data_IF_148034656546
#
_entry.id   IF_148034656546
#
_cell.length_a   1.000
_cell.length_b   1.000
_cell.length_c   1.000
_cell.angle_alpha   90.00
_cell.angle_beta   90.00
_cell.angle_gamma   90.00
#
_symmetry.space_group_name_H-M   'P 1'
#
loop_
_entity.id
_entity.type
_entity.pdbx_description
1 polymer ?
#
# COMPACT_ATOMS: atom_id res chain seq x y z
N UNK A 1 -8.68 17.05 -61.93
CA UNK A 1 -9.35 16.83 -60.82
C UNK A 1 -9.12 15.54 -59.83
N UNK A 2 -7.73 14.75 -59.67
CA UNK A 2 -6.94 13.53 -59.18
C UNK A 2 -6.39 13.53 -57.92
N UNK A 3 -6.10 14.84 -58.00
CA UNK A 3 -4.80 14.74 -56.70
C UNK A 3 -5.26 15.01 -55.09
N UNK A 4 -6.81 15.98 -55.22
CA UNK A 4 -7.33 16.62 -54.22
C UNK A 4 -8.05 15.24 -53.84
N UNK A 5 -8.94 14.09 -54.13
CA UNK A 5 -9.34 12.88 -53.65
C UNK A 5 -8.84 12.16 -53.28
N UNK A 6 -7.11 12.05 -53.30
CA UNK A 6 -6.26 11.09 -53.15
C UNK A 6 -5.55 11.44 -51.90
N UNK A 7 -5.75 12.94 -51.25
CA UNK A 7 -4.88 13.74 -50.10
C UNK A 7 -6.20 13.32 -49.33
N UNK A 8 -7.76 13.82 -49.40
CA UNK A 8 -8.55 13.23 -48.55
C UNK A 8 -8.77 11.63 -47.91
N UNK A 9 -8.17 10.94 -49.05
CA UNK A 9 -8.59 9.40 -48.81
C UNK A 9 -6.88 9.19 -47.40
N UNK A 10 -5.83 9.63 -47.97
CA UNK A 10 -4.63 9.45 -46.83
C UNK A 10 -5.14 10.09 -45.76
N UNK A 11 -5.38 11.46 -45.30
CA UNK A 11 -5.60 12.06 -44.13
C UNK A 11 -6.78 11.84 -43.59
N UNK A 12 -7.90 10.61 -44.22
CA UNK A 12 -9.39 9.96 -43.32
C UNK A 12 -8.23 8.47 -42.91
N UNK A 13 -7.28 7.81 -43.65
CA UNK A 13 -6.33 6.77 -43.13
C UNK A 13 -5.63 7.08 -41.62
N UNK A 14 -5.02 8.37 -41.95
CA UNK A 14 -3.95 8.66 -40.81
C UNK A 14 -5.06 9.32 -39.62
N UNK A 15 -6.50 9.98 -40.00
CA UNK A 15 -7.54 10.28 -39.03
C UNK A 15 -7.57 9.03 -38.04
N UNK A 16 -8.04 8.47 -38.96
CA UNK A 16 -8.44 7.07 -38.28
C UNK A 16 -7.72 5.99 -37.42
N UNK A 17 -6.02 6.16 -37.72
CA UNK A 17 -5.38 5.74 -37.36
C UNK A 17 -4.83 6.32 -36.07
N UNK A 18 -4.58 7.96 -36.29
CA UNK A 18 -4.65 8.79 -34.76
C UNK A 18 -5.52 8.69 -33.58
N UNK A 19 -7.34 8.59 -34.16
CA UNK A 19 -8.28 8.58 -33.53
C UNK A 19 -8.12 7.02 -32.73
N UNK A 20 -7.64 6.14 -33.18
CA UNK A 20 -7.52 4.62 -33.14
C UNK A 20 -6.59 4.89 -31.28
N UNK A 21 -5.56 5.09 -31.95
CA UNK A 21 -4.44 6.02 -31.12
C UNK A 21 -4.84 6.23 -29.51
N UNK A 22 -5.97 7.23 -29.98
CA UNK A 22 -6.36 7.88 -28.36
C UNK A 22 -6.79 7.75 -28.01
N UNK A 23 -7.74 6.59 -28.73
CA UNK A 23 -8.78 5.68 -27.50
C UNK A 23 -8.27 4.94 -27.16
N UNK A 24 -6.38 4.00 -27.44
CA UNK A 24 -6.03 3.24 -26.90
C UNK A 24 -5.72 4.00 -25.69
N UNK A 25 -5.06 5.31 -26.15
CA UNK A 25 -4.30 5.53 -24.36
C UNK A 25 -5.17 6.32 -24.00
N UNK A 26 -6.62 6.51 -24.07
CA UNK A 26 -7.64 7.20 -23.24
C UNK A 26 -7.85 5.69 -22.40
N UNK A 27 -7.68 4.71 -23.30
CA UNK A 27 -8.71 3.17 -22.44
C UNK A 27 -7.27 3.27 -21.12
N UNK A 28 -6.04 3.37 -21.95
CA UNK A 28 -5.10 2.77 -20.96
C UNK A 28 -5.04 3.77 -19.21
N UNK A 29 -5.16 4.96 -19.85
CA UNK A 29 -5.14 6.40 -18.95
C UNK A 29 -5.77 6.15 -17.34
N UNK A 30 -7.43 5.65 -18.03
CA UNK A 30 -8.45 5.16 -17.17
C UNK A 30 -7.91 4.07 -16.53
N UNK A 31 -7.59 3.08 -16.76
CA UNK A 31 -7.15 1.68 -16.17
C UNK A 31 -6.52 2.25 -15.42
N UNK A 32 -5.29 2.67 -15.55
CA UNK A 32 -4.58 3.50 -14.57
C UNK A 32 -5.11 4.03 -13.52
N UNK A 33 -5.83 4.58 -13.64
CA UNK A 33 -6.52 5.63 -12.62
C UNK A 33 -7.35 4.60 -11.39
N UNK A 34 -8.30 3.92 -12.35
CA UNK A 34 -8.97 2.85 -11.56
C UNK A 34 -7.97 1.87 -10.47
N UNK A 35 -6.97 1.27 -11.11
CA UNK A 35 -6.24 0.32 -10.40
C UNK A 35 -5.25 1.36 -9.41
N UNK A 36 -5.16 2.80 -9.65
CA UNK A 36 -4.95 3.54 -8.19
C UNK A 36 -5.41 3.95 -7.15
N UNK A 37 -6.96 4.15 -7.84
CA UNK A 37 -8.03 4.39 -7.03
C UNK A 37 -8.63 3.12 -5.90
N UNK A 38 -8.52 2.29 -6.97
CA UNK A 38 -9.14 0.98 -6.31
C UNK A 38 -8.21 0.14 -5.48
N UNK A 39 -7.04 0.37 -5.82
CA UNK A 39 -6.06 -1.01 -4.79
C UNK A 39 -5.04 -0.16 -4.86
N UNK A 40 -4.64 0.70 -4.88
CA UNK A 40 -3.21 1.28 -4.14
C UNK A 40 -3.73 2.23 -2.74
N UNK A 41 -4.61 2.01 -2.51
CA UNK A 41 -5.01 3.15 -1.19
C UNK A 41 -6.31 2.38 -0.66
N UNK A 42 -6.37 0.67 -0.07
CA UNK A 42 -7.10 0.36 0.44
C UNK A 42 -7.70 1.26 1.88
N UNK A 43 -8.79 1.54 2.17
CA UNK A 43 -9.27 2.06 3.36
C UNK A 43 -8.32 2.10 4.50
N UNK A 44 -8.24 2.78 5.23
CA UNK A 44 -7.37 2.89 7.05
C UNK A 44 -7.63 1.96 7.52
N UNK A 45 -7.16 1.21 8.53
CA UNK A 45 -7.82 0.22 9.23
C UNK A 45 -8.71 0.74 10.15
N UNK A 46 -8.90 1.61 10.45
CA UNK A 46 -9.87 2.45 11.25
C UNK A 46 -11.55 2.74 11.06
N UNK A 47 -11.45 2.31 9.38
CA UNK A 47 -12.75 2.17 8.45
C UNK A 47 -13.40 0.47 8.51
N UNK A 48 -11.82 -0.06 8.46
CA UNK A 48 -12.24 -1.49 7.54
C UNK A 48 -12.30 -2.25 9.13
N UNK A 49 -12.48 -3.52 8.38
CA UNK A 49 -12.67 -4.51 9.96
C UNK A 49 -11.75 -5.28 10.15
N UNK A 50 -10.59 -4.38 10.55
CA UNK A 50 -9.57 -4.91 11.21
C UNK A 50 -9.38 -4.27 12.93
N UNK A 51 -9.01 -5.58 13.59
CA UNK A 51 -8.03 -5.79 14.85
C UNK A 51 -6.49 -5.84 15.21
N UNK A 52 -6.40 -4.20 15.70
CA UNK A 52 -4.90 -3.80 16.33
C UNK A 52 -4.64 -5.04 17.25
N UNK A 53 -3.15 -5.53 16.40
CA UNK A 53 -2.37 -6.60 17.22
C UNK A 53 -1.00 -6.33 18.22
N UNK A 54 -0.55 -4.92 17.54
CA UNK A 54 0.83 -4.48 18.21
C UNK A 54 0.88 -2.86 17.59
N UNK A 55 1.38 -2.33 18.56
CA UNK A 55 1.63 -0.74 18.12
C UNK A 55 2.91 -0.36 18.79
N UNK A 56 3.48 0.53 18.21
CA UNK A 56 4.62 1.29 18.70
C UNK A 56 4.94 2.16 18.41
N UNK A 57 5.67 3.72 19.06
CA UNK A 57 5.67 4.63 18.97
C UNK A 57 6.94 5.54 18.65
N UNK A 58 6.98 6.37 17.80
CA UNK A 58 8.20 6.96 17.89
C UNK A 58 8.93 7.49 19.03
N UNK A 59 9.86 7.32 19.25
CA UNK A 59 10.70 8.12 20.76
C UNK A 59 10.46 9.70 20.44
N UNK A 60 10.34 10.22 19.68
CA UNK A 60 9.91 11.86 19.22
C UNK A 60 8.40 11.99 19.49
N UNK A 61 7.58 11.01 19.51
CA UNK A 61 6.04 11.03 19.35
C UNK A 61 5.70 11.76 17.96
N UNK A 62 6.47 11.97 17.35
CA UNK A 62 5.76 12.34 15.25
C UNK A 62 5.37 11.17 15.23
N UNK A 63 4.92 10.05 14.94
CA UNK A 63 4.73 9.05 14.42
C UNK A 63 4.66 7.33 15.14
N UNK A 64 2.80 6.92 14.99
CA UNK A 64 3.14 5.63 15.64
C UNK A 64 3.03 4.99 14.18
N UNK A 65 3.08 3.47 14.58
CA UNK A 65 2.92 2.55 13.81
C UNK A 65 1.76 1.15 14.43
N UNK A 66 1.47 0.65 13.95
CA UNK A 66 0.52 -0.15 13.96
C UNK A 66 0.50 -1.63 13.21
N UNK A 67 0.57 -2.52 13.74
CA UNK A 67 -0.18 -3.90 12.76
C UNK A 67 -1.29 -4.27 13.40
N UNK A 68 -2.27 -4.48 11.78
CA UNK A 68 -3.66 -5.11 12.01
C UNK A 68 -4.07 -6.14 11.77
N UNK A 69 -4.55 -6.86 12.33
CA UNK A 69 -5.12 -8.07 11.41
C UNK A 69 -6.78 -7.65 10.87
N UNK A 70 -6.73 -7.79 9.40
CA UNK A 70 -7.66 -7.52 8.76
C UNK A 70 -8.52 -8.70 7.77
N UNK A 71 -9.87 -8.10 7.60
CA UNK A 71 -10.48 -8.78 6.93
C UNK A 71 -11.21 -8.06 5.67
N UNK A 72 -10.90 -8.05 4.67
CA UNK A 72 -11.25 -7.32 3.23
C UNK A 72 -11.85 -7.86 1.94
N UNK A 73 -12.59 -7.38 1.66
CA UNK A 73 -13.48 -7.84 0.29
C UNK A 73 -14.88 -8.18 0.45
N UNK A 74 -15.74 -8.10 -0.70
CA UNK A 74 -17.22 -8.34 -0.37
C UNK A 74 -16.80 -9.93 0.12
N UNK A 75 -18.10 -10.03 0.87
CA UNK A 75 -17.76 -11.06 2.14
C UNK A 75 -16.48 -11.68 2.72
N UNK A 76 -15.63 -10.97 2.78
CA UNK A 76 -14.32 -11.36 3.81
C UNK A 76 -13.83 -12.34 2.66
N UNK A 77 -13.21 -11.62 1.64
CA UNK A 77 -12.27 -13.28 0.91
C UNK A 77 -11.30 -12.68 1.32
N UNK A 78 -10.54 -12.15 2.00
CA UNK A 78 -9.43 -11.54 1.98
C UNK A 78 -8.90 -11.28 3.53
N UNK A 79 -8.12 -12.22 4.00
CA UNK A 79 -7.91 -12.11 5.47
C UNK A 79 -6.04 -11.95 5.65
N UNK A 80 -5.75 -11.41 6.26
CA UNK A 80 -4.21 -11.22 6.35
C UNK A 80 -4.15 -10.32 7.48
N UNK A 81 -2.72 -9.52 7.61
CA UNK A 81 -2.06 -8.93 8.32
C UNK A 81 -1.93 -7.38 7.73
N UNK A 82 -1.65 -6.03 8.51
CA UNK A 82 -1.36 -4.92 7.42
C UNK A 82 -0.65 -3.75 8.42
N UNK A 83 0.85 -3.48 8.09
CA UNK A 83 1.45 -2.69 9.01
C UNK A 83 1.14 -1.47 8.25
N UNK A 84 0.80 -0.46 9.68
CA UNK A 84 0.15 0.79 8.92
C UNK A 84 0.91 1.87 9.92
N UNK A 85 1.17 3.17 9.03
CA UNK A 85 1.90 4.14 9.65
C UNK A 85 0.65 5.50 10.32
N UNK A 86 0.33 5.59 11.12
CA UNK A 86 -0.60 7.11 11.62
C UNK A 86 1.05 8.26 11.83
N UNK A 87 0.74 9.41 10.94
CA UNK A 87 1.94 10.47 10.97
C UNK A 87 0.98 11.30 12.56
N UNK A 88 1.27 11.93 13.53
CA UNK A 88 -0.01 12.29 14.59
C UNK A 88 0.27 13.65 14.55
N UNK A 89 0.64 14.43 13.60
CA UNK A 89 0.86 15.85 13.72
C UNK A 89 -0.52 16.08 12.62
N UNK A 90 -0.78 15.51 11.23
CA UNK A 90 -1.40 15.86 10.38
C UNK A 90 -2.61 14.96 10.33
N UNK A 91 -2.41 13.72 11.08
CA UNK A 91 -3.14 12.34 11.18
C UNK A 91 -3.13 11.54 10.13
N UNK A 92 -1.98 12.01 9.43
CA UNK A 92 -2.23 11.06 7.96
C UNK A 92 -2.08 9.81 7.73
N UNK A 93 -2.74 8.79 7.68
CA UNK A 93 -2.87 7.35 7.62
C UNK A 93 -1.72 6.51 6.43
N UNK A 94 -0.41 6.03 6.37
CA UNK A 94 0.10 5.15 5.43
C UNK A 94 0.14 3.79 5.40
N UNK A 95 -0.12 3.22 4.68
CA UNK A 95 0.30 1.26 4.35
C UNK A 95 1.37 1.81 4.32
N UNK A 96 2.31 0.41 5.24
CA UNK A 96 3.99 -0.03 5.20
C UNK A 96 4.12 -1.32 4.52
N UNK A 97 3.00 -2.20 5.00
CA UNK A 97 3.24 -3.55 4.38
C UNK A 97 2.01 -4.20 4.73
N UNK A 98 1.93 -5.51 3.57
CA UNK A 98 0.42 -6.28 3.98
C UNK A 98 1.30 -7.84 3.68
N UNK A 99 1.23 -9.01 4.40
CA UNK A 99 0.59 -10.05 4.32
C UNK A 99 -0.78 -11.00 4.50
N UNK A 100 -1.01 -11.83 3.63
CA UNK A 100 -1.95 -12.90 3.72
C UNK A 100 -1.59 -13.00 5.32
N UNK A 101 -2.90 -14.15 5.85
CA UNK A 101 -2.68 -14.95 7.16
C UNK A 101 -2.30 -15.95 7.14
N UNK A 102 -2.47 -16.87 6.02
CA UNK A 102 -1.88 -17.87 5.48
C UNK A 102 -0.14 -17.98 6.07
N UNK A 103 0.49 -17.06 5.90
CA UNK A 103 2.23 -16.65 5.87
C UNK A 103 2.32 -16.59 7.74
N UNK A 104 1.42 -17.08 8.41
CA UNK A 104 1.79 -17.45 9.78
C UNK A 104 1.62 -15.87 10.78
N UNK A 105 2.60 -15.27 11.35
CA UNK A 105 2.92 -14.49 11.89
C UNK A 105 3.96 -13.06 11.34
N UNK A 106 3.50 -11.89 11.78
CA UNK A 106 3.82 -10.59 11.52
C UNK A 106 3.95 -10.03 12.77
N UNK A 107 5.04 -8.74 12.77
CA UNK A 107 5.82 -7.78 14.14
C UNK A 107 6.23 -7.10 13.30
N UNK A 108 6.14 -5.97 14.15
CA UNK A 108 6.96 -4.89 14.09
C UNK A 108 8.14 -4.64 15.58
N UNK A 109 9.23 -4.03 15.15
CA UNK A 109 10.56 -4.00 15.97
C UNK A 109 10.57 -1.95 15.31
N UNK A 110 10.01 -1.27 16.35
CA UNK A 110 10.62 0.39 16.10
C UNK A 110 12.02 0.51 16.83
N UNK A 111 13.36 1.13 16.41
CA UNK A 111 13.96 1.83 16.86
C UNK A 111 14.41 3.02 16.06
N UNK A 112 15.63 4.18 16.71
CA UNK A 112 15.51 5.44 16.12
C UNK A 112 15.58 5.72 14.51
N UNK A 113 16.40 4.87 14.18
CA UNK A 113 16.63 4.53 12.92
C UNK A 113 15.59 4.29 11.66
N UNK A 114 14.98 2.56 12.24
CA UNK A 114 14.62 1.83 11.16
C UNK A 114 12.98 0.99 12.08
N UNK A 115 12.39 1.31 11.61
CA UNK A 115 11.41 0.04 11.47
C UNK A 115 11.34 -1.05 10.57
N UNK A 116 12.02 -2.53 11.74
CA UNK A 116 11.84 -3.93 11.31
C UNK A 116 10.92 -4.58 11.08
N UNK A 117 9.97 -4.68 10.24
CA UNK A 117 8.96 -5.73 9.86
C UNK A 117 9.30 -7.39 10.24
N UNK A 118 9.12 -7.88 11.00
CA UNK A 118 9.41 -9.05 11.28
C UNK A 118 8.05 -10.07 10.93
N UNK A 119 8.48 -11.79 10.21
CA UNK A 119 7.70 -12.84 9.87
C UNK A 119 8.40 -13.61 9.95
N UNK A 120 7.38 -14.54 9.96
CA UNK A 120 8.32 -16.05 10.16
C UNK A 120 7.94 -17.10 8.59
N UNK A 121 7.33 -16.84 7.68
CA UNK A 121 7.26 -17.54 6.31
C UNK A 121 8.23 -16.90 5.60
N UNK A 122 7.95 -17.49 4.02
CA UNK A 122 9.05 -16.82 3.21
C UNK A 122 8.63 -15.10 2.64
N UNK A 123 9.80 -14.91 2.52
CA UNK A 123 9.61 -13.06 1.92
C UNK A 123 9.22 -13.00 0.61
N UNK A 124 8.86 -13.96 0.04
CA UNK A 124 7.74 -13.89 -1.28
C UNK A 124 6.43 -13.29 -0.99
N UNK A 125 6.27 -13.46 0.55
CA UNK A 125 4.60 -13.67 0.77
C UNK A 125 4.29 -12.19 1.28
N UNK A 126 5.56 -11.65 2.15
CA UNK A 126 5.33 -10.13 2.62
C UNK A 126 5.00 -8.87 1.28
N UNK A 127 4.50 -7.92 1.61
CA UNK A 127 4.33 -6.99 0.61
C UNK A 127 4.54 -5.94 1.46
N UNK A 128 5.90 -5.14 0.97
CA UNK A 128 6.48 -3.24 1.45
C UNK A 128 5.89 -2.89 0.54
N UNK A 129 5.10 -2.02 0.75
CA UNK A 129 4.63 -0.31 0.08
C UNK A 129 5.36 0.49 0.25
N UNK A 130 6.32 0.69 0.95
CA UNK A 130 7.56 1.36 1.37
C UNK A 130 8.61 1.38 1.60
N UNK A 131 9.65 1.33 1.01
CA UNK A 131 10.95 1.32 2.15
C UNK A 131 11.33 2.15 2.91
N UNK A 132 10.76 3.09 3.12
CA UNK A 132 10.96 4.08 4.55
C UNK A 132 10.27 5.41 4.50
N UNK A 133 9.93 5.97 5.67
CA UNK A 133 8.23 6.51 5.77
C UNK A 133 9.43 8.50 6.29
N UNK A 134 8.14 9.04 5.93
CA UNK A 134 8.86 10.46 6.65
C UNK A 134 7.58 11.00 7.11
N UNK A 135 8.15 11.82 8.42
CA UNK A 135 7.02 12.59 9.27
C UNK A 135 7.23 13.73 10.15
N UNK A 136 6.31 14.48 10.26
CA UNK A 136 6.86 16.11 10.63
C UNK A 136 6.67 16.26 12.52
N UNK A 137 7.66 16.48 12.57
CA UNK A 137 8.15 17.08 14.58
C UNK A 137 7.43 18.00 14.91
N UNK A 138 7.12 17.79 15.93
CA UNK A 138 6.23 19.14 16.79
C UNK A 138 7.46 20.56 16.68
N UNK A 139 8.53 20.63 16.55
CA UNK A 139 9.44 21.47 16.52
C UNK A 139 9.46 22.36 14.75
N UNK A 140 8.85 21.89 13.95
CA UNK A 140 8.86 21.93 12.64
C UNK A 140 9.70 21.66 12.13
N UNK A 141 10.25 20.66 12.31
CA UNK A 141 11.43 19.50 11.98
C UNK A 141 10.46 18.35 10.94
N UNK A 142 11.43 17.21 10.44
CA UNK A 142 11.09 16.38 9.55
C UNK A 142 11.76 15.19 10.16
N UNK A 143 11.01 13.83 10.45
CA UNK A 143 12.08 12.73 10.32
C UNK A 143 11.40 11.82 9.65
N UNK A 144 13.03 11.07 8.67
CA UNK A 144 12.63 9.50 8.06
C UNK A 144 12.91 8.33 8.89
N UNK A 145 12.64 7.68 8.77
CA UNK A 145 13.26 5.96 8.96
C UNK A 145 13.07 5.11 7.82
N UNK A 146 14.03 4.28 7.75
CA UNK A 146 13.90 3.06 6.77
C UNK A 146 13.04 2.25 7.56
N UNK A 147 12.73 1.38 6.40
CA UNK A 147 11.61 0.41 6.58
C UNK A 147 12.48 -1.09 6.28
N UNK A 148 12.89 -1.98 6.97
CA UNK A 148 13.60 -3.20 6.89
C UNK A 148 12.69 -4.04 7.31
N UNK A 149 12.98 -5.66 6.42
CA UNK A 149 12.32 -7.04 6.91
C UNK A 149 12.89 -8.00 7.08
N UNK A 150 12.69 -8.57 8.51
CA UNK A 150 13.33 -9.70 9.07
C UNK A 150 12.99 -10.79 9.12
N UNK A 151 13.61 -11.59 8.48
CA UNK A 151 12.22 -13.41 8.90
C UNK A 151 13.29 -13.99 10.16
N UNK A 152 12.66 -14.27 11.50
CA UNK A 152 12.50 -14.91 12.03
C UNK A 152 11.73 -16.67 12.33
N UNK A 153 12.68 -17.50 12.60
CA UNK A 153 12.05 -19.15 12.79
C UNK A 153 10.65 -18.97 13.88
N UNK A 154 10.91 -18.12 14.99
CA UNK A 154 9.64 -18.28 15.42
C UNK A 154 8.84 -16.28 15.61
N UNK A 155 8.10 -16.24 15.69
CA UNK A 155 7.18 -15.41 15.50
C UNK A 155 6.56 -14.89 16.74
N UNK A 156 6.82 -13.88 17.70
CA UNK A 156 5.57 -14.75 19.34
C UNK A 156 4.74 -13.09 19.30
N UNK A 157 4.31 -12.85 18.32
CA UNK A 157 2.93 -12.48 18.24
C UNK A 157 2.29 -13.48 17.75
N UNK A 158 1.31 -13.89 18.74
CA UNK A 158 0.07 -14.80 18.58
C UNK A 158 -0.81 -13.58 18.16
N UNK A 159 -1.96 -13.71 17.02
CA UNK A 159 -2.61 -13.35 16.69
C UNK A 159 -3.65 -13.95 18.05
N UNK A 160 -4.02 -12.63 18.40
CA UNK A 160 -5.28 -13.18 19.30
C UNK A 160 -6.73 -13.57 18.87
N UNK A 161 -6.21 -15.33 19.13
CA UNK A 161 -7.39 -16.18 18.85
C UNK A 161 -8.15 -16.07 19.83
N UNK A 162 -9.22 -15.98 19.32
CA UNK A 162 -10.43 -16.39 20.25
C UNK A 162 -10.36 -17.12 21.35
N UNK A 163 -10.40 -16.62 22.89
CA UNK A 163 -10.95 -17.38 24.12
C UNK A 163 -11.91 -16.74 23.85
N UNK A 164 -13.13 -18.03 23.59
CA UNK A 164 -14.87 -18.06 23.68
C UNK A 164 -15.50 -19.04 22.81
#
# INVERSE_FOLDING_TARGET
MGLINRLSAISRRLGLWLLAAGITLAVLFVAVLIYQLSVYQPEPPTVANCQAIQTEITSDNGAQVYVYQCQRGDNAEWQGYEVWLQKLLDEEWQRLATSPLANGCIGIELDERELVIQYSQSRSDISVASSSFVYDLADGGAATRSVATRQLDRCTLEAAGNND
#
